data_IF_934289011254
#
_entry.id   IF_934289011254
#
_cell.length_a   1.000
_cell.length_b   1.000
_cell.length_c   1.000
_cell.angle_alpha   90.00
_cell.angle_beta   90.00
_cell.angle_gamma   90.00
#
_symmetry.space_group_name_H-M   'P 1'
#
loop_
_entity.id
_entity.type
_entity.pdbx_description
1 polymer ?
#
# COMPACT_ATOMS: atom_id res chain seq x y z
N UNK A 1 25.79 -5.15 -4.83
CA UNK A 1 24.57 -4.11 -4.65
C UNK A 1 23.67 -4.86 -5.52
N UNK A 2 23.40 -4.84 -6.66
CA UNK A 2 22.38 -5.44 -7.34
C UNK A 2 21.31 -6.42 -6.99
N UNK A 3 22.52 -7.43 -6.86
CA UNK A 3 21.95 -8.66 -5.86
C UNK A 3 21.48 -8.65 -4.69
N UNK A 4 21.82 -7.88 -3.85
CA UNK A 4 21.55 -7.32 -2.26
C UNK A 4 19.88 -6.75 -2.63
N UNK A 5 20.17 -6.01 -3.31
CA UNK A 5 18.99 -5.10 -3.39
C UNK A 5 17.39 -6.49 -3.71
N UNK A 6 17.69 -7.06 -4.68
CA UNK A 6 16.55 -8.22 -5.34
C UNK A 6 16.72 -9.39 -4.51
N UNK A 7 17.58 -9.48 -3.67
CA UNK A 7 17.44 -10.45 -2.56
C UNK A 7 16.90 -9.99 -1.27
N UNK A 8 16.69 -8.75 -0.94
CA UNK A 8 16.49 -7.71 0.50
C UNK A 8 14.61 -7.62 0.02
N UNK A 9 14.61 -7.24 -1.21
CA UNK A 9 13.15 -6.54 -1.49
C UNK A 9 12.16 -8.06 -1.40
N UNK A 10 12.90 -8.78 -2.31
CA UNK A 10 11.72 -10.05 -2.69
C UNK A 10 11.89 -11.09 -1.09
N UNK A 11 12.67 -10.77 -0.43
CA UNK A 11 12.54 -11.58 0.85
C UNK A 11 11.38 -10.87 1.99
N UNK A 12 11.79 -9.55 1.91
CA UNK A 12 10.73 -8.43 2.51
C UNK A 12 9.47 -8.44 2.08
N UNK A 13 9.44 -8.65 0.66
CA UNK A 13 8.07 -9.09 0.13
C UNK A 13 7.16 -10.77 0.24
N UNK A 14 8.19 -11.64 0.46
CA UNK A 14 7.79 -13.37 1.02
C UNK A 14 7.54 -12.82 2.61
N UNK A 15 8.28 -12.37 3.25
CA UNK A 15 8.00 -12.34 4.72
C UNK A 15 7.16 -11.20 5.11
N UNK A 16 6.66 -10.25 4.20
CA UNK A 16 5.19 -9.73 4.52
C UNK A 16 4.03 -10.22 5.17
N UNK A 17 4.10 -10.21 6.36
CA UNK A 17 2.35 -11.01 7.17
C UNK A 17 1.59 -9.92 7.29
N UNK A 18 1.56 -8.64 7.22
CA UNK A 18 0.49 -7.66 7.75
C UNK A 18 -0.02 -7.25 6.50
N UNK A 19 -1.42 -6.85 6.95
CA UNK A 19 -2.53 -5.83 6.33
C UNK A 19 -2.08 -4.36 6.38
N UNK A 20 -1.76 -3.31 5.00
CA UNK A 20 -1.56 -2.15 4.84
C UNK A 20 -2.06 -1.38 4.99
N UNK A 21 -3.08 -1.70 3.21
CA UNK A 21 -3.66 -0.91 2.85
C UNK A 21 -4.53 -1.88 2.17
N UNK A 22 -5.94 -1.72 2.05
CA UNK A 22 -6.99 -2.40 1.19
C UNK A 22 -6.46 -2.20 -0.62
N UNK A 23 -6.24 -0.91 -0.77
CA UNK A 23 -5.71 -1.27 -2.02
C UNK A 23 -4.61 -2.43 -3.08
N UNK A 24 -3.85 -2.89 -2.10
CA UNK A 24 -2.84 -4.06 -2.26
C UNK A 24 -3.79 -5.21 -2.71
N UNK A 25 -5.36 -5.63 -2.10
CA UNK A 25 -5.89 -6.22 -2.30
C UNK A 25 -6.97 -5.91 -4.02
N UNK A 26 -7.55 -5.24 -3.04
CA UNK A 26 -8.98 -5.08 -4.03
C UNK A 26 -8.76 -3.73 -5.18
N UNK A 27 -7.45 -3.20 -5.46
CA UNK A 27 -6.98 -2.44 -6.81
C UNK A 27 -5.84 -3.70 -7.62
N UNK A 28 -5.64 -4.21 -7.17
CA UNK A 28 -4.62 -4.91 -7.60
C UNK A 28 -4.54 -6.43 -7.56
N UNK A 29 -4.51 -7.59 -6.51
CA UNK A 29 -4.30 -8.92 -6.44
C UNK A 29 -6.11 -9.95 -6.46
N UNK A 30 -7.10 -8.95 -6.36
CA UNK A 30 -8.14 -9.60 -6.54
C UNK A 30 -9.24 -9.44 -8.02
N UNK A 31 -8.87 -8.39 -8.35
CA UNK A 31 -9.27 -7.93 -9.98
C UNK A 31 -8.36 -9.42 -11.05
N UNK A 32 -7.53 -9.25 -10.51
CA UNK A 32 -6.38 -10.57 -11.57
C UNK A 32 -6.74 -12.07 -11.05
N UNK A 33 -6.69 -11.89 -9.72
CA UNK A 33 -7.38 -13.35 -9.19
C UNK A 33 -8.32 -13.58 -9.96
N UNK A 34 -9.57 -12.98 -9.79
CA UNK A 34 -10.99 -12.93 -10.55
C UNK A 34 -10.88 -13.39 -11.69
N UNK A 35 -10.14 -12.74 -12.96
CA UNK A 35 -9.91 -12.81 -14.17
C UNK A 35 -9.19 -13.89 -14.44
N UNK A 36 -8.38 -14.74 -13.53
CA UNK A 36 -8.05 -15.73 -14.09
C UNK A 36 -8.68 -17.11 -13.30
N UNK A 37 -8.92 -17.27 -12.37
CA UNK A 37 -9.91 -18.01 -11.74
C UNK A 37 -11.33 -17.94 -11.61
N UNK A 38 -12.00 -16.82 -12.32
CA UNK A 38 -13.58 -16.74 -12.59
C UNK A 38 -13.76 -16.21 -11.00
N UNK A 39 -13.91 -16.24 -9.87
CA UNK A 39 -14.17 -16.07 -8.45
C UNK A 39 -13.52 -15.07 -7.93
N UNK A 40 -14.18 -14.51 -6.96
CA UNK A 40 -12.75 -13.52 -6.24
C UNK A 40 -14.37 -12.03 -5.97
N UNK A 41 -13.99 -11.31 -5.11
CA UNK A 41 -14.63 -10.45 -4.74
C UNK A 41 -14.36 -8.89 -5.65
N UNK A 42 -15.19 -8.39 -6.22
CA UNK A 42 -15.27 -7.30 -7.32
C UNK A 42 -15.84 -6.00 -6.15
N UNK A 43 -14.97 -4.83 -5.90
CA UNK A 43 -15.55 -4.29 -5.68
C UNK A 43 -15.80 -2.93 -6.44
N UNK A 44 -17.11 -2.22 -5.90
CA UNK A 44 -17.30 -1.13 -7.16
C UNK A 44 -16.85 -0.35 -7.80
N UNK A 45 -15.31 0.06 -7.56
CA UNK A 45 -14.69 0.53 -8.45
C UNK A 45 -14.75 -0.35 -10.16
N UNK A 46 -14.39 -1.66 -9.95
CA UNK A 46 -14.42 -2.70 -11.03
C UNK A 46 -15.88 -2.89 -12.12
N UNK A 47 -16.73 -3.02 -10.64
CA UNK A 47 -18.47 -3.57 -11.51
C UNK A 47 -19.59 -2.28 -11.76
N UNK A 48 -18.70 -0.87 -11.65
CA UNK A 48 -19.66 -0.16 -12.20
C UNK A 48 -19.61 -0.08 -13.40
N UNK A 49 -20.94 0.42 -14.64
CA UNK A 49 -20.47 0.95 -15.34
C UNK A 49 -20.08 2.01 -16.06
N UNK A 50 -19.39 2.35 -15.65
CA UNK A 50 -18.24 3.23 -15.63
C UNK A 50 -16.98 3.04 -15.05
N UNK A 51 -16.12 2.29 -14.86
CA UNK A 51 -15.05 1.33 -13.92
C UNK A 51 -14.11 2.59 -14.10
N UNK A 52 -13.62 2.69 -12.56
CA UNK A 52 -13.17 3.80 -12.27
C UNK A 52 -11.30 3.75 -12.30
N UNK A 53 -11.13 2.57 -12.73
CA UNK A 53 -9.76 2.02 -12.26
C UNK A 53 -9.57 1.20 -13.87
N UNK A 54 -8.27 1.72 -14.24
CA UNK A 54 -7.44 0.89 -15.35
C UNK A 54 -7.12 -0.63 -15.09
N UNK A 55 -7.29 -1.52 -15.39
CA UNK A 55 -6.75 -3.20 -15.60
C UNK A 55 -5.24 -3.10 -15.89
N UNK A 56 -4.62 -2.08 -16.38
CA UNK A 56 -2.98 -2.20 -16.57
C UNK A 56 -2.97 -2.26 -15.33
N UNK A 57 -2.07 -2.19 -14.23
CA UNK A 57 -1.76 -2.24 -12.93
C UNK A 57 -1.90 -3.73 -12.56
N UNK A 58 -3.48 -3.87 -12.02
CA UNK A 58 -3.97 -5.87 -12.01
C UNK A 58 -3.31 -6.46 -12.73
N UNK A 59 -2.95 -6.14 -14.11
CA UNK A 59 -2.62 -7.34 -15.10
C UNK A 59 -1.10 -7.87 -15.05
N UNK A 60 -0.37 -6.58 -13.77
CA UNK A 60 0.91 -7.26 -13.29
C UNK A 60 1.06 -8.82 -12.43
N UNK A 61 -0.28 -9.09 -11.86
CA UNK A 61 -0.26 -10.18 -11.25
C UNK A 61 -1.48 -11.30 -12.00
N UNK A 62 -1.28 -10.95 -13.25
CA UNK A 62 -2.39 -12.19 -14.10
C UNK A 62 -1.21 -13.24 -13.89
N UNK A 63 0.03 -13.24 -15.07
CA UNK A 63 0.90 -14.01 -15.20
C UNK A 63 1.09 -14.61 -14.20
N UNK A 64 1.74 -14.39 -12.94
CA UNK A 64 1.86 -15.45 -11.63
C UNK A 64 0.76 -16.53 -11.62
N UNK A 65 -0.82 -15.43 -11.51
CA UNK A 65 -1.47 -16.56 -10.95
C UNK A 65 -2.02 -17.23 -12.20
N UNK A 66 -2.02 -16.94 -13.83
CA UNK A 66 -1.95 -17.81 -14.77
C UNK A 66 -1.30 -19.22 -14.88
N UNK A 67 -0.25 -18.83 -14.70
CA UNK A 67 1.50 -20.18 -14.36
C UNK A 67 0.62 -20.92 -13.10
N UNK A 68 0.52 -20.20 -11.99
CA UNK A 68 -0.01 -21.23 -10.74
C UNK A 68 -1.25 -22.37 -10.97
N UNK A 69 -2.05 -21.46 -11.90
CA UNK A 69 -3.24 -22.18 -12.62
C UNK A 69 -2.77 -23.43 -13.40
N UNK A 70 -2.15 -23.06 -14.35
CA UNK A 70 -1.91 -23.73 -15.46
C UNK A 70 -1.04 -25.14 -15.03
N UNK A 71 -0.61 -24.64 -14.30
CA UNK A 71 0.51 -26.11 -13.45
C UNK A 71 -0.34 -26.56 -12.59
N UNK A 72 -1.56 -26.20 -12.19
CA UNK A 72 -2.45 -26.63 -11.30
C UNK A 72 -1.86 -26.95 -9.57
N UNK A 73 -0.97 -25.47 -9.50
CA UNK A 73 -0.28 -25.64 -8.27
C UNK A 73 -0.67 -24.80 -7.05
N UNK A 74 -2.54 -24.35 -7.83
CA UNK A 74 -3.22 -23.60 -6.80
C UNK A 74 -4.08 -24.62 -5.88
N UNK A 75 -4.24 -25.54 -6.21
CA UNK A 75 -4.90 -26.92 -5.34
C UNK A 75 -3.32 -27.39 -4.35
N UNK A 76 -2.29 -27.78 -5.01
CA UNK A 76 -1.46 -28.28 -4.03
C UNK A 76 -1.17 -27.35 -3.37
N UNK A 77 -0.38 -26.43 -3.43
CA UNK A 77 0.24 -25.09 -3.14
C UNK A 77 -0.22 -23.89 -2.88
N UNK A 78 -1.44 -23.97 -2.10
CA UNK A 78 -2.21 -22.41 -2.35
C UNK A 78 -1.58 -21.22 -1.80
N UNK A 79 -0.64 -21.85 -0.99
CA UNK A 79 0.53 -20.12 -0.60
C UNK A 79 1.45 -19.34 -2.06
N UNK A 80 1.29 -20.44 -3.15
CA UNK A 80 1.70 -19.86 -3.93
C UNK A 80 0.98 -18.96 -4.53
N UNK A 81 -0.13 -18.88 -4.62
CA UNK A 81 -1.29 -17.38 -4.88
C UNK A 81 -0.60 -16.08 -4.42
N UNK A 82 -0.42 -16.35 -2.52
CA UNK A 82 0.41 -15.36 -1.98
C UNK A 82 1.60 -14.86 -2.65
N UNK A 83 2.36 -15.80 -2.87
CA UNK A 83 4.01 -15.41 -3.18
C UNK A 83 4.35 -15.36 -4.51
N UNK A 84 3.57 -16.03 -5.43
CA UNK A 84 3.62 -15.18 -6.77
C UNK A 84 3.82 -13.89 -7.34
N UNK A 85 2.73 -12.78 -6.91
CA UNK A 85 2.74 -11.68 -7.34
C UNK A 85 3.84 -10.98 -6.23
N UNK A 86 4.21 -11.73 -4.78
CA UNK A 86 4.87 -10.88 -3.52
C UNK A 86 6.43 -11.02 -4.38
N UNK A 87 6.90 -12.04 -5.46
CA UNK A 87 7.73 -12.64 -6.10
C UNK A 87 8.12 -10.99 -7.00
N UNK A 88 7.06 -11.22 -7.66
CA UNK A 88 7.12 -10.10 -8.94
C UNK A 88 7.05 -8.33 -8.09
N UNK A 89 6.50 -8.48 -7.55
CA UNK A 89 6.71 -6.89 -6.71
C UNK A 89 7.65 -6.65 -5.86
N UNK A 90 8.26 -7.54 -5.61
CA UNK A 90 10.18 -7.70 -4.20
C UNK A 90 10.93 -7.41 -5.64
N UNK A 91 10.89 -8.16 -6.94
CA UNK A 91 11.37 -7.64 -8.40
C UNK A 91 11.37 -6.19 -8.50
N UNK A 92 10.34 -6.08 -8.43
CA UNK A 92 10.31 -4.37 -9.32
C UNK A 92 10.56 -3.66 -8.17
N UNK A 93 10.45 -3.74 -6.73
CA UNK A 93 10.77 -2.61 -5.90
C UNK A 93 12.65 -2.55 -5.70
N UNK A 94 12.74 -3.83 -5.55
CA UNK A 94 14.41 -3.43 -6.18
C UNK A 94 15.17 -2.68 -6.98
N UNK A 95 13.78 -2.01 -8.49
CA UNK A 95 14.34 -1.19 -9.66
C UNK A 95 14.65 0.10 -8.85
N UNK A 96 14.43 0.41 -7.48
CA UNK A 96 14.09 1.25 -6.76
C UNK A 96 15.16 1.97 -6.10
N UNK A 97 16.01 1.18 -5.62
CA UNK A 97 16.98 1.18 -5.08
C UNK A 97 18.62 0.87 -5.53
N UNK A 98 18.33 0.57 -7.16
CA UNK A 98 19.19 0.19 -7.96
C UNK A 98 19.26 1.72 -9.03
N UNK A 99 17.63 2.36 -9.04
CA UNK A 99 17.96 3.34 -9.69
C UNK A 99 18.27 4.84 -8.62
N UNK A 100 17.86 4.68 -7.58
CA UNK A 100 18.76 5.19 -6.15
C UNK A 100 20.35 5.73 -6.63
N UNK A 101 20.48 4.14 -6.36
CA UNK A 101 21.67 4.21 -6.57
C UNK A 101 22.68 4.85 -7.61
N UNK A 102 22.06 4.52 -8.81
CA UNK A 102 22.40 5.15 -10.23
C UNK A 102 22.33 6.55 -10.28
N UNK A 103 20.64 7.37 -9.82
CA UNK A 103 20.90 8.49 -9.71
C UNK A 103 22.03 9.42 -8.60
N UNK A 104 22.34 8.88 -7.94
CA UNK A 104 23.18 9.41 -6.86
C UNK A 104 24.77 9.46 -7.54
N UNK A 105 25.27 8.39 -7.91
CA UNK A 105 25.88 8.69 -8.67
C UNK A 105 26.41 9.49 -10.13
N UNK A 106 25.04 9.84 -10.66
CA UNK A 106 25.03 10.63 -11.68
C UNK A 106 25.29 12.45 -11.25
N UNK A 107 24.23 12.21 -9.88
CA UNK A 107 24.06 13.91 -9.26
C UNK A 107 25.36 14.09 -8.69
N UNK A 108 25.47 13.48 -7.78
CA UNK A 108 26.84 13.37 -6.46
C UNK A 108 28.07 13.13 -6.62
N UNK A 109 28.00 11.79 -6.78
CA UNK A 109 29.27 11.19 -7.22
C UNK A 109 29.26 9.76 -6.75
N UNK A 110 30.25 8.86 -7.50
CA UNK A 110 30.89 7.44 -6.72
C UNK A 110 30.73 7.35 -4.90
N UNK A 111 31.31 8.49 -4.53
CA UNK A 111 31.60 8.39 -2.82
C UNK A 111 29.93 8.11 -1.81
N UNK A 112 28.88 9.02 -2.74
CA UNK A 112 27.51 8.83 -1.69
C UNK A 112 27.16 7.85 -1.91
N UNK A 113 27.35 7.23 -3.21
CA UNK A 113 26.30 5.44 -2.94
C UNK A 113 26.59 4.63 -2.09
N UNK A 114 27.43 4.27 -1.38
CA UNK A 114 27.14 3.62 -0.38
C UNK A 114 26.19 4.24 0.44
N UNK A 115 26.05 5.37 1.06
CA UNK A 115 25.00 5.77 1.92
C UNK A 115 23.72 6.25 1.02
N UNK A 116 23.16 6.51 0.29
CA UNK A 116 22.25 6.74 -0.56
C UNK A 116 21.36 5.36 -0.57
N UNK A 117 22.07 4.18 -1.24
CA UNK A 117 22.15 2.67 -1.09
C UNK A 117 21.63 2.24 0.31
N UNK A 118 22.62 2.46 1.65
CA UNK A 118 22.06 2.50 2.26
C UNK A 118 20.96 2.74 3.31
N UNK A 119 20.32 3.87 3.28
CA UNK A 119 19.61 5.01 3.49
C UNK A 119 18.00 4.06 2.84
N UNK A 120 18.17 3.51 1.68
CA UNK A 120 17.48 3.40 0.85
C UNK A 120 16.52 1.80 1.18
N UNK A 121 17.78 1.08 1.36
CA UNK A 121 17.50 -0.27 1.90
C UNK A 121 16.85 -0.07 3.42
N UNK A 122 17.31 0.50 3.99
CA UNK A 122 16.92 0.84 5.59
C UNK A 122 15.68 1.89 6.00
N UNK A 123 14.71 2.05 4.56
CA UNK A 123 14.01 3.05 5.14
C UNK A 123 13.03 2.27 5.26
N UNK A 124 12.00 2.65 6.64
CA UNK A 124 10.98 2.05 7.06
C UNK A 124 9.72 2.08 6.05
N UNK A 125 9.61 3.47 5.55
CA UNK A 125 8.60 3.22 4.52
C UNK A 125 8.41 2.36 3.29
N UNK A 126 9.80 2.28 2.75
CA UNK A 126 9.99 1.35 1.75
C UNK A 126 9.90 -0.26 2.16
N UNK A 127 10.14 -0.29 3.66
CA UNK A 127 9.54 -2.04 4.32
C UNK A 127 8.41 -1.72 4.15
N UNK A 128 7.63 -0.86 4.47
CA UNK A 128 6.56 -1.04 4.55
C UNK A 128 5.37 -1.42 3.22
N UNK A 129 5.63 -0.67 2.15
CA UNK A 129 5.23 -0.51 0.82
C UNK A 129 5.94 -0.85 -0.28
N UNK A 130 6.64 -0.67 -0.30
CA UNK A 130 7.67 -0.82 -1.68
C UNK A 130 7.39 -2.04 -2.15
N UNK A 131 7.28 -3.02 -1.49
CA UNK A 131 7.53 -4.48 -2.04
C UNK A 131 5.75 -4.96 -2.23
N UNK A 132 5.28 -4.06 -2.01
CA UNK A 132 3.67 -4.92 -2.24
C UNK A 132 2.28 -4.88 -3.44
N UNK A 133 1.85 -5.16 -3.50
CA UNK A 133 1.04 -5.18 -5.28
C UNK A 133 0.22 -3.60 -4.83
N UNK A 134 1.38 -2.63 -4.93
CA UNK A 134 0.66 -1.51 -4.60
C UNK A 134 0.68 -0.72 -6.10
N UNK A 135 -0.08 0.06 -6.64
CA UNK A 135 -0.01 1.08 -7.65
C UNK A 135 0.94 2.07 -7.62
N UNK A 136 1.17 2.49 -6.18
CA UNK A 136 2.42 3.56 -5.58
C UNK A 136 3.62 3.18 -5.14
N UNK A 137 3.75 2.17 -5.34
CA UNK A 137 5.19 1.42 -5.38
C UNK A 137 5.45 1.52 -6.73
N UNK A 138 4.90 0.49 -7.44
CA UNK A 138 5.37 0.47 -9.25
C UNK A 138 5.51 2.02 -9.77
N UNK A 139 4.30 2.89 -9.18
CA UNK A 139 4.58 3.89 -9.61
C UNK A 139 6.25 5.05 -9.03
N UNK A 140 6.18 4.43 -7.97
CA UNK A 140 7.73 5.11 -7.19
C UNK A 140 9.09 4.44 -8.25
N UNK A 141 8.85 2.77 -7.98
CA UNK A 141 9.82 2.36 -9.29
C UNK A 141 10.20 2.98 -10.44
N UNK A 142 9.21 2.99 -11.44
CA UNK A 142 9.09 3.45 -12.32
C UNK A 142 9.88 5.11 -12.71
N UNK A 143 9.08 5.70 -11.95
CA UNK A 143 9.66 6.77 -11.60
C UNK A 143 11.25 7.36 -11.46
N UNK A 144 11.24 6.34 -10.22
CA UNK A 144 13.31 6.21 -10.25
C UNK A 144 13.48 5.86 -11.23
N UNK A 145 13.35 4.49 -12.08
CA UNK A 145 14.01 4.28 -12.68
C UNK A 145 14.02 5.20 -14.45
N UNK A 146 12.66 6.55 -14.08
CA UNK A 146 12.85 7.18 -15.85
C UNK A 146 13.87 7.95 -15.05
N UNK A 147 14.25 8.90 -13.91
CA UNK A 147 14.76 9.89 -13.30
C UNK A 147 16.39 9.15 -13.37
N UNK A 148 16.87 7.94 -13.05
CA UNK A 148 18.27 7.04 -13.88
C UNK A 148 18.43 7.56 -15.00
N UNK A 149 17.52 7.58 -15.68
CA UNK A 149 17.58 7.52 -17.14
C UNK A 149 18.07 9.04 -17.36
N UNK A 150 17.06 10.06 -17.09
CA UNK A 150 16.95 11.87 -16.92
C UNK A 150 18.71 12.23 -17.04
N UNK A 151 18.84 13.51 -17.98
CA UNK A 151 20.16 13.76 -18.62
C UNK A 151 20.55 14.60 -17.50
N UNK A 152 21.20 14.22 -16.50
CA UNK A 152 21.53 15.23 -15.19
C UNK A 152 22.91 15.74 -15.61
N UNK A 153 23.47 14.89 -16.74
CA UNK A 153 24.83 15.63 -17.21
C UNK A 153 24.99 16.22 -18.51
N UNK A 154 25.62 17.22 -18.94
CA UNK A 154 25.79 17.69 -20.14
C UNK A 154 26.73 17.21 -20.98
N UNK A 155 27.49 16.24 -20.40
CA UNK A 155 28.91 15.92 -20.69
C UNK A 155 28.75 14.45 -21.39
N UNK A 156 28.07 13.76 -22.34
CA UNK A 156 27.36 12.84 -23.26
C UNK A 156 27.47 13.22 -24.31
N UNK A 157 27.92 12.28 -25.06
CA UNK A 157 27.66 12.55 -26.47
C UNK A 157 26.44 12.49 -27.13
N UNK A 158 26.00 13.39 -27.72
CA UNK A 158 24.37 13.85 -28.45
C UNK A 158 23.24 12.41 -28.70
N UNK A 159 24.24 11.84 -29.38
CA UNK A 159 23.42 10.37 -29.08
C UNK A 159 22.95 9.21 -28.21
N UNK A 160 24.53 9.41 -27.53
CA UNK A 160 23.49 8.35 -26.29
C UNK A 160 22.79 9.49 -25.08
N UNK A 161 22.68 10.63 -24.95
CA UNK A 161 21.81 11.84 -24.93
C UNK A 161 20.03 11.37 -24.98
N UNK A 162 19.86 11.06 -26.67
CA UNK A 162 18.71 10.97 -26.99
C UNK A 162 18.05 9.81 -26.71
N UNK A 163 19.34 8.44 -26.30
CA UNK A 163 19.01 7.39 -26.23
C UNK A 163 18.51 7.52 -24.62
N UNK A 164 19.13 7.97 -23.67
CA UNK A 164 18.67 8.07 -21.76
C UNK A 164 17.21 8.67 -22.12
N UNK A 165 17.10 10.13 -22.78
CA UNK A 165 15.62 10.34 -23.00
C UNK A 165 14.95 9.92 -23.26
N UNK A 166 14.95 9.06 -24.55
CA UNK A 166 14.11 7.68 -24.66
C UNK A 166 13.48 7.05 -23.31
N UNK A 167 14.59 6.55 -23.26
CA UNK A 167 14.55 6.09 -21.80
C UNK A 167 13.26 6.24 -20.15
N UNK A 168 14.00 7.52 -20.02
CA UNK A 168 13.33 8.06 -19.45
C UNK A 168 12.12 8.71 -19.59
N UNK A 169 11.19 8.92 -21.34
CA UNK A 169 10.03 9.12 -21.44
C UNK A 169 9.47 7.57 -21.23
N UNK A 170 9.84 6.76 -21.78
CA UNK A 170 9.44 4.99 -22.12
C UNK A 170 8.73 4.92 -20.53
N UNK A 171 9.86 5.22 -19.70
CA UNK A 171 8.94 4.73 -18.00
C UNK A 171 8.22 5.76 -17.21
N UNK A 172 8.73 7.85 -17.58
CA UNK A 172 8.04 8.21 -17.04
C UNK A 172 6.45 8.17 -17.34
N UNK A 173 6.30 7.66 -19.00
CA UNK A 173 4.68 7.46 -19.26
C UNK A 173 4.18 6.16 -19.09
N UNK A 174 5.14 5.08 -18.31
CA UNK A 174 5.03 3.87 -18.11
C UNK A 174 3.84 4.06 -16.43
N UNK A 175 4.90 4.72 -15.65
CA UNK A 175 4.11 5.65 -14.54
C UNK A 175 3.27 6.07 -14.50
N UNK A 176 2.69 7.36 -15.35
CA UNK A 176 1.54 8.08 -15.80
C UNK A 176 0.55 6.95 -15.96
N UNK A 177 0.62 5.99 -16.78
CA UNK A 177 0.07 4.97 -16.80
C UNK A 177 -0.79 3.95 -16.25
N UNK A 178 0.19 3.72 -15.24
CA UNK A 178 -0.26 3.18 -13.77
C UNK A 178 -0.67 4.19 -12.82
N UNK A 179 -0.54 5.64 -13.00
CA UNK A 179 -1.26 6.68 -11.78
C UNK A 179 -0.86 7.81 -12.72
N UNK A 180 -2.41 8.43 -12.89
CA UNK A 180 -1.82 10.21 -13.93
C UNK A 180 -1.40 10.99 -13.05
N UNK A 181 -1.53 10.49 -11.82
CA UNK A 181 -0.95 12.16 -10.71
C UNK A 181 0.50 11.81 -10.83
N UNK A 182 1.14 10.79 -11.26
CA UNK A 182 2.74 10.60 -11.90
C UNK A 182 2.86 11.91 -12.74
N UNK A 183 2.20 12.40 -13.65
CA UNK A 183 2.43 13.45 -14.56
C UNK A 183 3.16 14.90 -13.96
N UNK A 184 2.13 15.18 -12.69
CA UNK A 184 2.76 16.52 -12.21
C UNK A 184 4.52 16.33 -11.85
N UNK A 185 5.28 15.20 -11.77
CA UNK A 185 6.32 15.52 -11.21
C UNK A 185 7.42 15.25 -12.52
N UNK A 186 6.70 14.94 -14.29
CA UNK A 186 7.15 15.13 -15.40
C UNK A 186 6.52 16.35 -15.98
N UNK A 187 5.41 17.26 -15.42
CA UNK A 187 5.65 18.45 -15.79
C UNK A 187 6.33 19.41 -15.43
N UNK A 188 6.76 19.56 -13.78
CA UNK A 188 8.04 19.69 -13.43
C UNK A 188 9.28 19.43 -14.69
N UNK A 189 9.45 18.76 -14.45
CA UNK A 189 10.71 17.98 -15.24
C UNK A 189 10.95 18.55 -16.49
N UNK A 190 9.97 17.98 -17.32
CA UNK A 190 9.75 18.24 -19.02
C UNK A 190 9.26 20.39 -19.17
N UNK A 191 8.52 20.67 -18.15
CA UNK A 191 8.18 22.37 -17.96
C UNK A 191 7.33 22.37 -19.08
N UNK A 192 6.68 21.24 -18.91
CA UNK A 192 4.91 21.14 -19.74
C UNK A 192 4.15 21.32 -18.44
N UNK A 193 3.46 22.20 -18.61
CA UNK A 193 2.01 22.73 -18.09
C UNK A 193 0.69 23.16 -18.70
N UNK A 194 -0.28 22.87 -18.18
CA UNK A 194 -1.54 23.51 -17.90
C UNK A 194 -3.25 23.04 -17.95
N UNK A 195 -3.15 21.60 -18.53
CA UNK A 195 -4.34 21.11 -18.72
C UNK A 195 -4.84 19.83 -17.41
N UNK A 196 -3.64 19.70 -16.29
CA UNK A 196 -3.77 18.61 -15.60
C UNK A 196 -4.54 19.26 -13.89
N UNK A 197 -4.78 20.83 -13.87
CA UNK A 197 -5.10 20.98 -12.90
C UNK A 197 -6.62 21.19 -12.89
N UNK A 198 -7.22 20.95 -13.66
CA UNK A 198 -8.59 21.57 -14.17
C UNK A 198 -9.14 19.96 -13.24
N UNK A 199 -8.76 18.72 -14.06
CA UNK A 199 -9.39 17.32 -13.56
C UNK A 199 -9.49 17.15 -12.31
N UNK A 200 -8.54 17.42 -11.22
CA UNK A 200 -8.43 17.11 -10.15
C UNK A 200 -9.21 17.55 -9.42
N UNK A 201 -9.55 18.88 -9.10
CA UNK A 201 -10.55 19.53 -8.15
C UNK A 201 -12.13 19.66 -8.98
N UNK A 202 -12.64 18.59 -8.92
CA UNK A 202 -13.78 17.84 -8.83
C UNK A 202 -14.20 17.62 -7.37
N UNK A 203 -15.89 17.66 -7.54
CA UNK A 203 -16.04 16.96 -5.76
C UNK A 203 -16.31 15.73 -5.27
N UNK A 204 -16.18 14.99 -6.27
CA UNK A 204 -16.08 13.86 -6.03
C UNK A 204 -14.79 13.13 -5.76
N UNK A 205 -13.57 13.47 -4.99
CA UNK A 205 -12.25 13.77 -4.64
C UNK A 205 -12.74 13.64 -3.03
N UNK A 206 -13.51 14.10 -2.48
CA UNK A 206 -13.84 14.98 -0.95
C UNK A 206 -14.48 13.80 -0.27
N UNK A 207 -15.34 13.07 -1.02
CA UNK A 207 -15.47 11.60 -0.83
C UNK A 207 -14.90 10.84 0.18
N UNK A 208 -13.64 10.52 -0.44
CA UNK A 208 -12.82 9.75 -0.10
C UNK A 208 -11.80 10.70 1.49
N UNK A 209 -12.13 11.97 1.83
CA UNK A 209 -11.39 12.33 3.05
C UNK A 209 -11.20 13.74 2.71
N UNK A 210 -10.96 14.84 3.30
CA UNK A 210 -10.75 16.09 3.32
C UNK A 210 -9.24 16.47 4.37
N UNK A 211 -8.29 16.46 4.01
CA UNK A 211 -7.20 17.08 4.84
C UNK A 211 -6.89 18.48 4.78
N UNK A 212 -6.58 19.04 5.87
CA UNK A 212 -5.63 20.34 5.67
C UNK A 212 -4.67 20.59 4.63
N UNK A 213 -4.51 22.27 4.20
CA UNK A 213 -3.35 22.03 3.24
C UNK A 213 -1.97 21.77 3.66
N UNK A 214 -1.86 21.85 4.40
CA UNK A 214 -0.67 21.89 5.27
C UNK A 214 -0.27 20.86 5.98
N UNK A 215 -0.72 19.22 5.84
CA UNK A 215 -0.71 17.98 5.77
C UNK A 215 0.43 17.58 5.12
N UNK A 216 0.85 17.56 4.16
CA UNK A 216 2.09 17.22 3.45
C UNK A 216 3.26 17.30 4.04
N UNK A 217 3.80 18.57 4.64
CA UNK A 217 4.65 19.40 4.98
C UNK A 217 4.70 18.86 6.64
N UNK A 218 3.75 18.92 7.64
CA UNK A 218 3.52 18.13 8.92
C UNK A 218 3.15 17.03 9.38
N UNK A 219 2.64 16.21 7.99
CA UNK A 219 2.62 14.84 8.38
C UNK A 219 3.09 14.01 8.01
N UNK A 220 2.74 13.93 6.31
CA UNK A 220 2.86 12.72 5.26
C UNK A 220 4.29 12.99 5.00
N UNK A 221 5.61 14.32 4.87
CA UNK A 221 6.82 14.22 4.92
C UNK A 221 7.26 13.59 5.74
N UNK A 222 7.29 14.02 7.47
CA UNK A 222 7.98 13.09 8.24
C UNK A 222 7.46 11.55 8.63
N UNK A 223 6.61 11.19 8.38
CA UNK A 223 5.96 9.68 7.79
C UNK A 223 6.95 9.06 6.77
N UNK A 224 6.94 9.42 5.75
CA UNK A 224 7.81 8.92 4.75
C UNK A 224 9.14 9.04 5.17
N UNK A 225 9.88 10.04 5.48
CA UNK A 225 11.16 10.21 5.33
C UNK A 225 11.69 9.38 6.51
N UNK A 226 10.94 9.66 8.03
CA UNK A 226 11.43 8.98 9.14
C UNK A 226 12.70 9.15 9.66
N UNK A 227 13.33 8.31 9.84
CA UNK A 227 14.76 8.74 10.44
C UNK A 227 15.56 9.80 9.64
N UNK A 228 15.17 9.56 8.31
CA UNK A 228 16.52 9.95 7.68
C UNK A 228 15.52 11.43 6.69
N UNK A 229 14.67 12.09 7.48
CA UNK A 229 14.20 13.58 6.92
C UNK A 229 15.17 14.54 7.75
N UNK A 230 15.49 14.43 9.17
CA UNK A 230 16.49 15.34 9.04
C UNK A 230 18.19 15.67 8.51
N UNK A 231 18.42 14.69 7.40
CA UNK A 231 19.31 14.86 6.92
C UNK A 231 19.21 15.21 5.67
N UNK A 232 17.61 14.33 4.90
CA UNK A 232 17.42 15.29 3.60
C UNK A 232 17.12 16.84 3.80
N UNK A 233 16.52 17.13 4.79
CA UNK A 233 16.60 18.88 4.95
C UNK A 233 18.27 19.47 4.99
N UNK A 234 19.12 18.65 5.57
CA UNK A 234 20.19 19.20 5.74
C UNK A 234 21.12 19.18 4.35
N UNK A 235 20.85 18.06 3.50
CA UNK A 235 21.20 18.19 2.42
C UNK A 235 20.41 18.26 1.25
N UNK A 236 19.47 19.24 1.11
CA UNK A 236 18.90 19.78 0.40
C UNK A 236 19.57 20.98 -0.45
N UNK A 237 20.34 20.57 -1.20
CA UNK A 237 21.38 21.93 -1.83
C UNK A 237 21.07 21.75 -3.38
N UNK A 238 20.68 20.53 -4.45
CA UNK A 238 20.27 20.21 -5.60
C UNK A 238 19.23 20.36 -6.35
N UNK A 239 19.00 21.90 -7.03
CA UNK A 239 17.99 23.16 -6.95
C UNK A 239 17.01 22.38 -8.02
N UNK A 240 17.26 21.39 -8.74
CA UNK A 240 16.39 20.65 -9.60
C UNK A 240 15.02 19.80 -8.94
N UNK A 241 16.41 19.19 -8.08
CA UNK A 241 15.09 18.28 -7.42
C UNK A 241 14.50 18.73 -6.66
N UNK A 242 15.13 19.49 -5.67
CA UNK A 242 14.15 20.16 -4.49
C UNK A 242 13.31 21.23 -5.17
N UNK A 243 13.65 21.83 -6.61
CA UNK A 243 12.15 22.29 -7.19
C UNK A 243 10.85 21.32 -7.51
N UNK A 244 11.17 20.09 -8.17
CA UNK A 244 10.54 18.87 -8.18
C UNK A 244 9.51 18.53 -7.21
N UNK A 245 10.45 18.57 -5.75
CA UNK A 245 9.71 17.92 -4.29
C UNK A 245 8.31 19.40 -4.15
N UNK A 246 9.03 20.48 -4.00
CA UNK A 246 8.16 21.63 -3.69
C UNK A 246 7.20 21.92 -4.85
N UNK A 247 7.58 21.61 -5.99
CA UNK A 247 6.49 21.71 -7.21
C UNK A 247 5.28 20.48 -6.77
N UNK A 248 5.66 19.14 -6.26
CA UNK A 248 4.87 17.95 -6.31
C UNK A 248 3.88 18.37 -5.21
N UNK A 249 4.86 19.18 -3.82
CA UNK A 249 4.20 19.15 -2.75
C UNK A 249 3.17 20.11 -3.16
N UNK A 250 3.56 21.36 -3.35
CA UNK A 250 2.51 22.35 -3.82
C UNK A 250 0.88 22.10 -4.29
N UNK A 251 1.44 21.33 -5.50
CA UNK A 251 0.01 20.83 -6.13
C UNK A 251 -0.44 20.12 -5.39
N UNK A 252 0.02 18.75 -4.55
CA UNK A 252 -0.64 18.13 -4.21
C UNK A 252 -1.72 18.62 -2.80
N UNK A 253 -1.40 19.74 -2.78
CA UNK A 253 -1.56 20.49 -1.68
C UNK A 253 -2.74 20.98 -1.70
N UNK A 254 -3.32 21.80 -2.99
CA UNK A 254 -4.24 22.16 -3.50
C UNK A 254 -5.93 21.08 -3.57
N UNK A 255 -5.10 19.65 -3.30
CA UNK A 255 -6.09 18.19 -3.59
C UNK A 255 -6.77 18.64 -2.11
N UNK A 256 -8.27 17.86 -2.73
CA UNK A 256 -8.86 17.75 -1.17
C UNK A 256 -8.08 16.25 -0.44
N UNK A 257 -8.74 15.26 -1.07
CA UNK A 257 -8.07 14.49 -0.81
C UNK A 257 -6.26 14.13 -0.78
N UNK A 258 -6.09 14.04 0.49
CA UNK A 258 -4.48 13.61 0.56
C UNK A 258 -3.85 12.11 1.30
N UNK A 259 -3.14 11.54 0.80
CA UNK A 259 -2.66 10.69 1.70
C UNK A 259 -1.03 10.72 1.27
N UNK A 260 -0.32 10.16 2.34
CA UNK A 260 0.91 10.26 2.67
C UNK A 260 2.20 9.28 1.50
N UNK A 261 0.88 8.26 1.18
CA UNK A 261 1.40 7.63 -0.12
C UNK A 261 1.41 8.02 -1.24
N UNK A 262 0.96 8.97 -1.55
CA UNK A 262 0.86 9.64 -2.73
C UNK A 262 2.07 10.69 -3.31
N UNK A 263 3.20 10.96 -1.75
CA UNK A 263 4.56 11.21 -1.78
C UNK A 263 5.36 10.62 -1.97
N UNK A 264 5.35 8.86 -2.06
CA UNK A 264 6.30 7.76 -2.41
C UNK A 264 6.98 7.96 -3.50
N UNK A 265 6.95 8.60 -4.57
CA UNK A 265 7.61 8.40 -5.84
C UNK A 265 9.06 9.43 -5.42
N UNK A 266 8.66 10.77 -4.74
CA UNK A 266 9.75 11.71 -3.92
C UNK A 266 10.65 11.04 -2.57
N UNK A 267 10.19 10.05 -2.32
CA UNK A 267 11.32 9.38 -1.47
C UNK A 267 12.47 8.97 -2.01
N UNK A 268 12.78 8.47 -3.29
CA UNK A 268 14.19 7.79 -3.45
C UNK A 268 15.24 9.50 -3.52
N UNK A 269 14.37 10.41 -3.87
CA UNK A 269 15.08 12.45 -4.06
C UNK A 269 15.41 12.27 -2.53
N UNK A 270 14.84 12.11 -1.77
CA UNK A 270 15.15 12.55 -0.14
C UNK A 270 16.54 11.67 0.53
N UNK A 271 15.80 10.24 -0.02
CA UNK A 271 17.23 9.02 0.27
C UNK A 271 19.05 9.62 -0.50
N UNK A 272 18.88 10.61 -1.76
CA UNK A 272 19.99 11.17 -2.12
C UNK A 272 20.69 12.49 -1.16
N UNK A 273 19.13 13.21 -0.87
CA UNK A 273 19.32 14.49 -0.15
C UNK A 273 20.32 13.83 1.29
N UNK A 274 19.50 13.16 1.76
CA UNK A 274 20.19 12.10 3.18
C UNK A 274 21.54 11.99 2.66
N UNK A 275 21.51 11.46 1.63
CA UNK A 275 23.20 10.68 1.50
C UNK A 275 24.57 11.70 1.81
N UNK A 276 24.00 13.04 0.93
CA UNK A 276 24.29 14.16 0.96
C UNK A 276 25.04 14.70 2.19
N UNK A 277 24.17 14.58 2.83
CA UNK A 277 24.13 15.38 4.40
C UNK A 277 25.38 14.80 5.34
N UNK A 278 25.26 13.42 5.17
CA UNK A 278 26.12 12.12 5.73
C UNK A 278 27.63 12.11 5.68
N UNK A 279 27.93 12.54 4.04
CA UNK A 279 29.03 11.82 3.48
C UNK A 279 29.69 13.23 3.48
N UNK A 280 29.59 14.60 3.44
CA UNK A 280 30.31 16.03 3.49
C UNK A 280 30.98 16.06 4.03
N UNK A 281 31.20 15.28 5.12
CA UNK A 281 32.49 15.08 6.20
C UNK A 281 33.40 14.36 6.15
N UNK A 282 32.95 13.06 5.69
CA UNK A 282 34.47 12.44 5.38
C UNK A 282 34.88 12.11 4.31
N UNK A 283 33.86 12.71 3.34
CA UNK A 283 34.82 12.92 1.88
C UNK A 283 35.55 13.71 1.49
N UNK A 284 35.46 14.93 2.61
CA UNK A 284 36.04 16.47 2.44
C UNK A 284 37.50 15.82 3.33
N UNK A 285 37.34 15.18 4.64
CA UNK A 285 38.63 14.52 5.24
C UNK A 285 39.36 13.71 4.04
N UNK A 286 38.76 12.86 3.59
CA UNK A 286 39.54 11.94 2.30
C UNK A 286 40.39 12.30 1.45
N UNK A 287 39.13 13.50 0.95
CA UNK A 287 39.96 14.46 -0.27
C UNK A 287 41.27 15.47 0.33
N UNK A 288 41.47 15.64 1.39
CA UNK A 288 43.20 16.26 2.34
C UNK A 288 44.14 15.20 2.57
N UNK A 289 43.45 14.00 2.42
CA UNK A 289 44.45 12.76 3.35
C UNK A 289 44.97 12.08 1.77
N UNK A 290 44.62 11.84 0.60
CA UNK A 290 45.03 11.60 -0.89
C UNK A 290 45.02 9.72 -0.16
N UNK A 291 43.75 9.18 0.81
CA UNK A 291 43.84 7.95 0.70
C UNK A 291 42.96 7.13 0.17
N UNK A 292 42.74 6.23 -0.67
CA UNK A 292 41.78 5.76 -1.04
C UNK A 292 41.68 4.48 0.08
N UNK A 293 40.45 4.14 -0.12
CA UNK A 293 40.03 3.20 1.15
C UNK A 293 40.13 2.20 0.82
N UNK A 294 40.77 1.28 1.65
CA UNK A 294 40.94 -0.19 0.88
C UNK A 294 39.89 -0.94 1.27
N UNK A 295 38.76 -0.63 2.15
CA UNK A 295 37.64 -1.15 2.75
C UNK A 295 36.31 -1.19 2.79
N UNK A 296 35.22 -1.78 2.13
CA UNK A 296 34.21 -1.61 2.30
C UNK A 296 33.34 -0.79 3.54
N UNK A 297 33.53 0.63 3.92
CA UNK A 297 32.96 1.25 5.24
C UNK A 297 32.16 2.13 4.86
N UNK A 298 30.87 2.17 5.29
CA UNK A 298 29.54 3.27 5.20
C UNK A 298 30.38 4.08 5.50
N UNK A 299 30.54 5.45 4.61
CA UNK A 299 31.23 6.60 4.76
C UNK A 299 30.37 7.48 6.00
N UNK A 300 29.90 6.66 7.09
CA UNK A 300 28.52 7.70 7.78
C UNK A 300 29.16 7.80 9.19
N UNK A 301 28.80 8.96 9.69
CA UNK A 301 29.17 9.27 11.44
C UNK A 301 28.40 8.63 12.22
N UNK A 302 29.20 7.37 13.54
CA UNK A 302 28.55 6.49 14.51
C UNK A 302 27.35 7.17 14.26
N UNK A 303 27.57 8.56 15.14
CA UNK A 303 26.02 9.03 15.52
C UNK A 303 24.58 8.94 14.37
N UNK A 304 25.03 9.30 13.22
CA UNK A 304 23.91 9.32 11.96
C UNK A 304 23.72 8.06 11.40
N UNK A 305 24.59 6.96 11.78
CA UNK A 305 24.55 5.24 11.80
C UNK A 305 23.37 4.79 12.57
N UNK A 306 23.72 5.26 13.71
CA UNK A 306 22.44 4.51 15.03
C UNK A 306 21.06 5.46 15.14
N UNK A 307 21.27 6.84 14.27
CA UNK A 307 19.66 7.43 14.22
C UNK A 307 19.09 6.53 12.99
N UNK A 308 19.74 6.34 11.66
CA UNK A 308 19.31 5.77 10.57
C UNK A 308 18.91 3.87 11.08
N UNK A 309 19.63 3.12 12.17
CA UNK A 309 19.32 2.19 12.38
C UNK A 309 17.93 2.16 12.95
N UNK A 310 18.02 3.06 14.15
CA UNK A 310 16.41 3.53 14.28
C UNK A 310 15.26 2.56 13.75
N UNK A 311 15.12 3.33 12.21
CA UNK A 311 14.16 2.44 11.35
C UNK A 311 14.26 0.88 11.37
N UNK A 312 15.35 -0.12 11.70
CA UNK A 312 15.30 -1.33 11.15
C UNK A 312 14.55 -1.95 12.34
N UNK A 313 14.48 -1.78 13.98
CA UNK A 313 13.17 -2.08 14.61
C UNK A 313 11.83 -2.42 13.87
N UNK A 314 11.44 -0.84 13.63
CA UNK A 314 10.21 -0.63 13.11
C UNK A 314 10.31 -1.09 11.89
N UNK A 315 11.32 -1.35 11.08
CA UNK A 315 10.88 -2.17 9.74
C UNK A 315 10.50 -3.75 10.08
N UNK A 316 11.40 -3.94 10.75
CA UNK A 316 10.84 -5.84 11.37
C UNK A 316 9.50 -5.42 11.91
N UNK A 317 9.03 -4.77 12.86
CA UNK A 317 7.51 -4.93 13.13
C UNK A 317 6.44 -4.68 11.91
N UNK A 318 7.10 -3.85 11.27
CA UNK A 318 5.92 -3.70 10.12
C UNK A 318 5.65 -4.33 9.04
N UNK A 319 6.60 -5.51 9.07
CA UNK A 319 6.94 -6.81 7.89
C UNK A 319 6.39 -7.77 8.60
N UNK A 320 6.43 -7.77 9.81
CA UNK A 320 5.98 -9.17 10.76
C UNK A 320 5.14 -9.20 11.55
N UNK A 321 4.66 -8.13 12.14
CA UNK A 321 3.70 -7.95 12.92
C UNK A 321 2.40 -7.25 12.63
N UNK A 322 2.53 -5.62 11.91
CA UNK A 322 1.46 -4.56 11.75
C UNK A 322 0.06 -5.55 10.68
N UNK A 323 -0.66 -4.98 11.47
CA UNK A 323 -2.16 -5.34 11.31
C UNK A 323 -1.88 -7.13 10.65
N UNK A 324 -1.41 -8.28 11.37
CA UNK A 324 -1.33 -9.73 11.13
C UNK A 324 -2.65 -10.01 10.88
N UNK A 325 -3.66 -9.69 11.64
CA UNK A 325 -4.67 -10.60 12.14
C UNK A 325 -5.68 -10.40 10.53
N UNK A 326 -5.66 -9.46 10.43
CA UNK A 326 -6.31 -8.89 9.01
C UNK A 326 -5.85 -9.93 7.88
N UNK A 327 -4.98 -10.43 7.90
CA UNK A 327 -4.47 -11.68 6.82
C UNK A 327 -4.39 -12.93 7.19
N UNK A 328 -3.90 -13.06 8.59
CA UNK A 328 -4.08 -14.93 9.02
C UNK A 328 -5.82 -14.92 9.24
N UNK A 329 -6.50 -14.37 9.26
CA UNK A 329 -8.30 -15.09 9.79
C UNK A 329 -8.71 -15.22 8.11
N UNK A 330 -8.00 -15.32 7.40
CA UNK A 330 -8.36 -15.87 5.97
C UNK A 330 -7.47 -17.02 5.57
N UNK A 331 -6.40 -17.48 6.18
CA UNK A 331 -5.85 -18.50 6.76
C UNK A 331 -6.40 -19.33 6.98
N UNK A 332 -6.83 -19.16 8.76
CA UNK A 332 -7.25 -19.51 9.73
C UNK A 332 -9.04 -20.09 8.67
N UNK A 333 -9.91 -19.50 8.23
CA UNK A 333 -10.84 -19.34 7.17
C UNK A 333 -10.48 -20.70 6.11
N UNK A 334 -9.54 -20.52 5.69
CA UNK A 334 -8.98 -21.67 4.38
C UNK A 334 -8.56 -23.06 5.03
N UNK A 335 -7.96 -22.69 6.35
CA UNK A 335 -7.60 -24.24 6.96
C UNK A 335 -8.63 -25.07 7.76
N UNK A 336 -9.94 -24.62 8.03
CA UNK A 336 -11.09 -25.32 7.67
C UNK A 336 -12.16 -26.48 7.01
N UNK A 337 -12.45 -27.45 7.03
CA UNK A 337 -12.63 -28.07 5.87
C UNK A 337 -14.17 -27.52 5.35
N UNK A 338 -14.19 -27.51 4.05
CA UNK A 338 -14.81 -27.38 3.29
C UNK A 338 -16.39 -27.59 3.73
N UNK A 339 -16.92 -28.71 3.85
CA UNK A 339 -17.83 -28.88 4.32
C UNK A 339 -18.51 -28.12 5.95
N UNK A 340 -17.62 -27.70 6.97
CA UNK A 340 -17.37 -26.83 7.76
C UNK A 340 -17.85 -25.50 7.48
N UNK A 341 -17.56 -24.69 6.28
CA UNK A 341 -18.17 -23.63 6.00
C UNK A 341 -18.74 -23.26 5.15
N UNK A 342 -19.97 -23.33 5.84
CA UNK A 342 -21.14 -22.73 5.10
C UNK A 342 -21.52 -21.51 4.70
N UNK A 343 -20.82 -20.84 5.93
CA UNK A 343 -21.26 -19.39 5.13
C UNK A 343 -20.68 -18.50 6.51
N UNK A 344 -19.78 -17.33 5.88
CA UNK A 344 -19.18 -16.40 6.80
C UNK A 344 -19.92 -15.25 6.72
N UNK A 345 -19.57 -14.66 8.20
CA UNK A 345 -20.53 -12.80 7.79
C UNK A 345 -18.92 -12.08 8.62
N UNK A 346 -18.86 -10.74 7.38
CA UNK A 346 -17.90 -9.57 8.03
C UNK A 346 -18.52 -8.72 8.57
N UNK A 347 -18.48 -8.17 9.79
CA UNK A 347 -18.85 -7.57 10.75
C UNK A 347 -17.71 -6.44 10.93
N UNK A 348 -16.67 -5.90 10.09
CA UNK A 348 -15.99 -5.18 9.85
C UNK A 348 -16.07 -4.04 9.43
N UNK A 349 -15.42 -3.08 9.84
CA UNK A 349 -15.26 -1.39 8.88
C UNK A 349 -14.99 -2.26 7.29
N UNK A 350 -14.93 -1.18 6.03
CA UNK A 350 -14.84 -1.63 4.89
C UNK A 350 -13.60 -1.65 4.65
N UNK A 351 -13.74 -2.88 3.08
CA UNK A 351 -12.05 -3.29 2.74
C UNK A 351 -11.08 -3.74 4.42
N UNK A 352 -11.47 -4.04 5.31
CA UNK A 352 -10.43 -4.72 6.18
C UNK A 352 -9.58 -5.83 6.56
N UNK A 353 -10.59 -6.54 5.20
CA UNK A 353 -9.77 -8.25 5.02
C UNK A 353 -9.67 -8.78 3.43
N UNK A 354 -9.03 -9.10 3.00
CA UNK A 354 -9.23 -9.68 1.54
C UNK A 354 -9.99 -10.94 2.12
N UNK A 355 -11.09 -11.02 0.48
CA UNK A 355 -12.08 -11.84 0.38
C UNK A 355 -11.78 -12.86 -0.56
N UNK A 356 -11.36 -13.98 0.11
CA UNK A 356 -11.13 -14.79 -1.37
C UNK A 356 -11.58 -16.11 -0.44
N UNK A 357 -11.75 -16.57 0.76
CA UNK A 357 -12.14 -18.26 0.59
C UNK A 357 -13.45 -18.47 -0.38
N UNK A 358 -13.58 -19.78 -0.66
CA UNK A 358 -14.54 -20.43 -1.32
C UNK A 358 -16.07 -20.71 -0.63
N UNK A 359 -17.15 -20.29 -0.53
CA UNK A 359 -18.39 -20.56 0.06
C UNK A 359 -19.01 -19.39 -0.20
N UNK A 360 -20.46 -19.18 0.62
CA UNK A 360 -21.17 -17.67 0.77
C UNK A 360 -20.71 -17.00 1.70
N UNK A 361 -20.02 -15.76 1.17
CA UNK A 361 -19.13 -15.10 2.24
C UNK A 361 -20.08 -13.56 2.13
N UNK A 362 -20.37 -12.90 2.93
CA UNK A 362 -20.81 -11.31 2.52
C UNK A 362 -20.13 -10.53 3.87
N UNK A 363 -20.25 -9.32 3.08
CA UNK A 363 -19.62 -8.12 3.76
C UNK A 363 -20.34 -7.12 3.64
N UNK A 364 -20.74 -6.35 5.01
CA UNK A 364 -21.00 -4.91 5.10
C UNK A 364 -20.93 -4.20 4.02
N UNK A 365 -22.31 -3.86 3.43
CA UNK A 365 -21.77 -2.53 2.23
C UNK A 365 -21.07 -1.18 2.22
N UNK A 366 -19.84 -0.77 1.31
CA UNK A 366 -19.36 0.39 1.33
C UNK A 366 -19.99 1.22 -0.03
N UNK A 367 -20.82 0.88 -0.63
CA UNK A 367 -20.70 1.25 -2.26
C UNK A 367 -20.88 2.86 -2.07
N UNK A 368 -20.46 3.56 -2.48
CA UNK A 368 -20.44 5.64 -2.58
C UNK A 368 -21.62 5.92 -3.26
N UNK A 369 -21.70 7.30 -2.95
CA UNK A 369 -22.92 7.91 -3.26
C UNK A 369 -22.81 8.02 -4.63
N UNK A 370 -22.74 7.42 -5.68
CA UNK A 370 -22.76 7.33 -7.05
C UNK A 370 -23.93 7.99 -7.56
N UNK A 371 -23.81 8.95 -8.19
CA UNK A 371 -25.08 10.23 -8.83
C UNK A 371 -26.06 11.16 -7.81
N UNK A 372 -25.73 10.96 -6.73
CA UNK A 372 -26.35 12.07 -5.62
C UNK A 372 -25.65 13.55 -5.96
N UNK A 373 -26.55 14.46 -5.83
CA UNK A 373 -26.48 15.49 -5.53
C UNK A 373 -25.37 16.03 -4.97
N UNK A 374 -25.72 15.81 -3.35
CA UNK A 374 -25.33 15.92 -2.12
C UNK A 374 -24.80 14.79 -1.36
N UNK A 375 -23.65 14.34 -1.63
CA UNK A 375 -22.67 13.15 -1.14
C UNK A 375 -22.43 13.56 0.33
N UNK A 376 -22.49 14.49 0.68
CA UNK A 376 -22.29 14.57 2.06
C UNK A 376 -22.91 14.24 3.58
N UNK A 377 -24.68 13.96 2.99
CA UNK A 377 -25.20 13.42 4.42
C UNK A 377 -25.80 11.71 3.69
N UNK A 378 -24.53 11.19 2.85
CA UNK A 378 -25.12 9.74 2.61
C UNK A 378 -23.79 9.02 3.79
N UNK A 379 -24.36 8.08 4.16
CA UNK A 379 -24.29 6.66 5.04
C UNK A 379 -24.13 5.35 4.26
N UNK A 380 -22.80 5.15 3.96
CA UNK A 380 -22.89 3.71 3.61
C UNK A 380 -23.61 2.70 4.32
N UNK A 381 -23.50 1.30 4.35
CA UNK A 381 -24.17 0.15 5.17
C UNK A 381 -23.59 0.32 6.48
N UNK A 382 -22.06 0.30 6.18
CA UNK A 382 -21.48 0.18 7.33
C UNK A 382 -21.19 1.10 8.51
N UNK A 383 -21.35 2.61 7.62
CA UNK A 383 -21.42 3.69 8.49
C UNK A 383 -22.52 3.54 9.13
N UNK A 384 -23.97 2.72 9.15
CA UNK A 384 -24.75 3.15 9.86
C UNK A 384 -24.99 1.82 10.97
N UNK A 385 -24.27 0.73 10.19
CA UNK A 385 -23.61 -0.22 11.48
C UNK A 385 -23.10 0.45 12.53
N UNK A 386 -22.49 0.78 12.42
CA UNK A 386 -21.04 1.37 13.52
C UNK A 386 -21.68 2.22 14.11
N UNK A 387 -22.70 3.28 13.74
CA UNK A 387 -23.38 4.27 14.60
C UNK A 387 -24.29 3.38 15.84
N UNK A 388 -25.05 1.99 15.64
CA UNK A 388 -25.76 1.96 16.60
C UNK A 388 -25.42 0.04 15.91
N UNK A 389 -24.90 -0.52 16.51
CA UNK A 389 -24.14 -1.93 15.85
C UNK A 389 -25.70 -3.13 16.72
N UNK A 390 -25.80 -2.68 18.11
CA UNK A 390 -26.90 -3.48 18.94
C UNK A 390 -28.39 -3.29 17.63
N UNK A 391 -28.56 -2.52 17.83
CA UNK A 391 -29.97 -2.05 17.61
C UNK A 391 -30.10 -2.56 15.60
N UNK A 392 -28.95 -2.36 15.05
CA UNK A 392 -28.56 -2.92 13.49
C UNK A 392 -28.72 -4.34 13.42
N UNK A 393 -28.13 -4.88 14.38
CA UNK A 393 -28.61 -6.39 14.20
C UNK A 393 -29.62 -6.98 14.74
N UNK A 394 -30.25 -6.49 15.51
CA UNK A 394 -31.70 -6.46 15.93
C UNK A 394 -32.78 -6.21 14.91
N UNK A 395 -32.38 -5.01 14.14
CA UNK A 395 -33.80 -4.79 12.98
C UNK A 395 -33.04 -5.88 11.83
N UNK A 396 -31.91 -5.74 11.17
CA UNK A 396 -31.83 -6.52 10.12
C UNK A 396 -31.22 -7.79 9.50
N UNK A 397 -31.08 -8.38 11.52
CA UNK A 397 -31.02 -9.75 11.69
C UNK A 397 -32.43 -10.56 12.23
N UNK A 398 -32.80 -11.88 11.81
CA UNK A 398 -33.95 -12.46 12.04
C UNK A 398 -33.58 -12.73 13.94
N UNK A 399 -34.83 -12.70 14.59
CA UNK A 399 -34.81 -13.25 15.59
C UNK A 399 -34.24 -14.40 16.79
N UNK A 400 -34.16 -15.27 15.61
CA UNK A 400 -33.90 -16.42 15.66
C UNK A 400 -33.32 -16.88 14.69
N UNK A 401 -32.24 -17.96 14.98
CA UNK A 401 -31.78 -18.54 13.70
C UNK A 401 -32.75 -20.06 12.93
N UNK A 402 -33.71 -19.51 12.13
CA UNK A 402 -34.72 -20.32 11.39
C UNK A 402 -34.34 -21.16 10.40
N UNK A 403 -34.61 -22.49 10.38
CA UNK A 403 -34.28 -23.22 9.28
C UNK A 403 -34.51 -22.68 7.91
N UNK A 404 -33.89 -22.43 6.50
CA UNK A 404 -33.97 -22.14 5.60
C UNK A 404 -35.46 -21.83 5.09
N UNK A 405 -36.30 -20.63 5.09
CA UNK A 405 -37.68 -20.49 4.35
C UNK A 405 -37.40 -19.76 2.99
N UNK A 406 -37.15 -20.19 1.44
CA UNK A 406 -37.00 -19.04 0.66
C UNK A 406 -38.46 -18.22 1.14
N UNK A 407 -37.93 -16.81 0.87
CA UNK A 407 -38.95 -15.75 0.23
C UNK A 407 -37.87 -14.64 0.27
N UNK A 408 -38.46 -13.98 -1.04
CA UNK A 408 -38.10 -12.62 -1.60
C UNK A 408 -36.98 -11.40 -1.31
N UNK A 409 -36.21 -10.85 -1.52
CA UNK A 409 -35.31 -10.01 -1.53
C UNK A 409 -35.80 -8.66 -1.73
N UNK A 410 -36.97 -8.17 -1.06
CA UNK A 410 -37.09 -7.06 -1.51
C UNK A 410 -37.31 -6.01 -0.28
N UNK A 411 -36.58 -6.20 0.71
CA UNK A 411 -36.72 -5.03 1.98
C UNK A 411 -35.12 -5.14 2.32
N UNK A 412 -34.34 -4.14 1.54
CA UNK A 412 -32.53 -3.67 2.02
C UNK A 412 -32.07 -4.31 3.13
N UNK A 413 -30.95 -4.48 3.04
CA UNK A 413 -29.77 -4.91 3.52
C UNK A 413 -29.85 -6.00 5.15
N UNK A 414 -30.93 -6.79 5.04
CA UNK A 414 -31.06 -7.58 5.72
C UNK A 414 -30.32 -9.12 5.20
N UNK A 415 -29.48 -9.31 6.54
CA UNK A 415 -28.61 -10.63 6.65
C UNK A 415 -29.45 -11.66 7.37
N UNK A 416 -28.73 -13.12 6.94
CA UNK A 416 -29.46 -14.36 7.87
C UNK A 416 -27.87 -14.23 8.67
N UNK A 417 -27.94 -14.88 10.21
CA UNK A 417 -27.04 -15.51 10.70
C UNK A 417 -25.86 -16.50 10.16
N UNK A 418 -24.68 -15.54 9.67
CA UNK A 418 -23.62 -16.84 9.55
C UNK A 418 -23.33 -17.54 10.01
N UNK A 419 -22.51 -18.76 9.63
CA UNK A 419 -22.19 -19.92 10.34
C UNK A 419 -20.39 -19.13 10.99
N UNK A 420 -20.19 -18.72 10.85
CA UNK A 420 -18.78 -18.04 11.25
C UNK A 420 -18.98 -16.24 11.13
N UNK A 421 -18.84 -15.72 11.84
CA UNK A 421 -18.51 -14.04 11.85
C UNK A 421 -17.25 -13.82 12.15
N UNK A 422 -16.78 -12.64 11.68
CA UNK A 422 -14.96 -12.00 11.57
C UNK A 422 -15.63 -10.64 11.83
N UNK A 423 -15.14 -10.37 12.87
CA UNK A 423 -15.06 -9.11 13.48
C UNK A 423 -14.03 -8.38 14.05
N UNK A 424 -13.75 -7.11 14.48
CA UNK A 424 -12.82 -6.20 15.25
C UNK A 424 -13.12 -6.39 16.80
N UNK A 425 -12.01 -6.58 17.73
CA UNK A 425 -12.48 -6.51 19.17
C UNK A 425 -13.23 -5.46 19.71
N UNK A 426 -12.89 -4.05 18.76
CA UNK A 426 -13.80 -3.34 19.49
C UNK A 426 -15.17 -3.26 19.20
N UNK A 427 -15.90 -3.83 18.40
CA UNK A 427 -17.32 -4.29 18.54
C UNK A 427 -18.07 -4.79 19.67
N UNK A 428 -17.25 -5.95 19.97
CA UNK A 428 -17.34 -6.94 21.26
C UNK A 428 -17.54 -5.57 22.59
N UNK A 429 -16.87 -4.34 22.76
CA UNK A 429 -16.88 -3.56 23.34
C UNK A 429 -18.34 -2.66 23.76
N UNK A 430 -18.69 -2.65 22.38
CA UNK A 430 -20.36 -1.98 22.28
C UNK A 430 -21.27 -2.46 23.04
N UNK A 431 -21.93 -1.97 24.11
CA UNK A 431 -22.70 -2.32 25.36
C UNK A 431 -24.25 -3.32 24.71
N UNK A 432 -24.14 -4.40 25.34
CA UNK A 432 -25.01 -5.65 24.69
C UNK A 432 -24.77 -6.65 23.68
N UNK A 433 -23.90 -6.09 22.67
CA UNK A 433 -23.15 -6.80 21.51
C UNK A 433 -22.73 -8.31 22.18
N UNK A 434 -21.61 -8.12 22.96
CA UNK A 434 -21.65 -9.91 23.32
C UNK A 434 -22.70 -10.64 23.95
N UNK A 435 -23.30 -10.30 24.66
CA UNK A 435 -24.48 -10.61 25.44
C UNK A 435 -25.53 -11.26 24.36
N UNK A 436 -25.92 -10.59 23.17
CA UNK A 436 -26.63 -10.84 21.87
C UNK A 436 -25.76 -11.85 21.19
N UNK A 437 -24.69 -12.05 21.02
CA UNK A 437 -23.84 -12.73 20.29
C UNK A 437 -23.78 -14.38 20.98
N UNK A 438 -23.64 -14.29 22.29
CA UNK A 438 -24.08 -15.50 23.20
C UNK A 438 -25.20 -15.79 23.63
N UNK A 439 -26.54 -15.27 23.15
CA UNK A 439 -27.77 -15.44 23.08
C UNK A 439 -27.90 -16.48 21.62
N UNK A 440 -27.85 -15.66 20.60
CA UNK A 440 -27.35 -16.41 19.71
C UNK A 440 -26.54 -17.73 19.38
N UNK A 441 -25.87 -18.31 20.59
CA UNK A 441 -25.11 -19.67 20.29
C UNK A 441 -24.06 -19.45 19.66
N UNK A 442 -23.21 -18.23 19.65
CA UNK A 442 -21.62 -17.77 19.36
C UNK A 442 -21.00 -17.79 20.07
N UNK A 443 -19.92 -18.73 19.92
CA UNK A 443 -18.51 -18.69 20.94
C UNK A 443 -17.07 -18.29 19.78
N UNK A 444 -16.34 -17.75 20.55
CA UNK A 444 -15.25 -17.44 19.91
C UNK A 444 -14.45 -18.41 19.96
N UNK A 445 -13.62 -18.44 18.64
CA UNK A 445 -12.96 -19.92 18.33
C UNK A 445 -11.53 -19.71 17.86
N UNK A 446 -11.77 -18.25 17.13
CA UNK A 446 -10.45 -18.10 16.56
C UNK A 446 -9.85 -16.13 17.22
N UNK A 447 -8.25 -15.44 17.22
CA UNK A 447 -8.46 -14.69 17.70
C UNK A 447 -6.51 -14.23 16.70
N UNK A 448 -6.52 -13.20 16.46
CA UNK A 448 -5.39 -13.08 15.66
C UNK A 448 -5.03 -11.85 15.82
N UNK A 449 -3.66 -11.21 15.90
CA UNK A 449 -3.10 -9.89 15.78
C UNK A 449 -3.35 -9.10 17.10
N UNK A 450 -3.35 -7.80 17.51
CA UNK A 450 -2.88 -7.53 18.85
C UNK A 450 -4.04 -6.71 19.36
N UNK A 451 -4.53 -6.95 20.70
CA UNK A 451 -5.56 -5.86 21.61
C UNK A 451 -5.54 -4.05 21.36
N UNK A 452 -4.01 -4.36 21.20
CA UNK A 452 -3.43 -2.86 21.37
C UNK A 452 -3.44 -1.35 19.74
N UNK A 453 -3.90 -2.45 19.07
CA UNK A 453 -3.62 -2.34 17.69
C UNK A 453 -4.55 -1.90 17.10
N UNK A 454 -4.49 -0.90 15.99
CA UNK A 454 -5.78 -0.72 14.96
C UNK A 454 -6.34 0.63 15.93
N UNK A 455 -6.94 1.49 15.34
CA UNK A 455 -7.67 2.90 15.75
C UNK A 455 -9.32 2.75 15.83
N UNK A 456 -9.94 3.39 16.23
CA UNK A 456 -11.67 2.93 16.77
C UNK A 456 -12.05 2.05 16.35
N UNK A 457 -13.10 1.55 15.11
CA UNK A 457 -13.58 0.27 14.89
C UNK A 457 -12.72 -0.86 14.75
N UNK A 458 -11.81 -0.45 14.42
CA UNK A 458 -10.43 -1.55 13.83
C UNK A 458 -9.92 -2.09 15.15
N UNK A 459 -9.93 -1.81 16.37
CA UNK A 459 -9.28 -1.75 17.31
C UNK A 459 -9.57 -3.64 17.84
N UNK A 460 -8.52 -3.84 18.48
CA UNK A 460 -9.05 -4.84 19.25
C UNK A 460 -9.03 -6.34 18.73
N UNK A 461 -7.81 -6.72 17.94
CA UNK A 461 -7.08 -7.86 17.07
C UNK A 461 -8.61 -8.11 16.29
N UNK A 462 -8.54 -9.05 15.24
CA UNK A 462 -9.81 -9.99 14.31
C UNK A 462 -9.86 -10.83 15.41
N UNK A 463 -11.22 -11.32 15.42
CA UNK A 463 -11.68 -12.56 16.14
C UNK A 463 -12.58 -13.48 15.07
N UNK A 464 -12.95 -14.48 15.05
CA UNK A 464 -14.13 -15.14 14.63
C UNK A 464 -14.51 -15.99 15.85
N UNK A 465 -16.13 -15.80 15.57
CA UNK A 465 -17.05 -16.60 16.18
C UNK A 465 -17.75 -17.44 15.41
N UNK A 466 -17.97 -18.46 16.06
CA UNK A 466 -18.23 -19.74 15.43
C UNK A 466 -19.92 -20.09 16.34
N UNK A 467 -20.77 -20.09 15.13
CA UNK A 467 -22.66 -20.71 15.84
C UNK A 467 -22.28 -22.38 16.34
N UNK A 468 -21.94 -22.69 17.93
CA UNK A 468 -22.37 -23.59 18.29
C UNK A 468 -23.75 -24.77 18.54
N UNK A 469 -24.66 -23.82 18.39
CA UNK A 469 -25.99 -24.45 18.53
C UNK A 469 -27.30 -24.57 17.37
#
# INVERSE_FOLDING_TARGET
MTSLALVLRVAIALNTQGFFQPDEYFQALEPAHHYVFGYGHLTWEWVSSAPLRSIIYPALNIPPFWLIKTMGLDERYPELLIAGPRIVHGLLAAITDIGTREITRRVLNDAFVPTAYFVSLTSLFHSLSLSRSMSNSLETSLTTAALSYYPWDNARSAAGAVVQMRMCIVFAALACAIRPTNAIIWVYMFGLLLNFLRVNASPVSLFYGSSSWHYYLSQALPILSSTSLPFALHGMHLATMLGCIAWTLAVFSFVGHKEWRFLHPLLPMLHIFASSANADVKVSREKRKNVIPKTFSLPIRTRDLCLLLLAVPASIYVVFFHCVGQIKVMSYLRSLPPENLTSVGFLTPCHSTPSQPPGRMWALGCEPPLGLQHPGDYKDQTDIFFEAPLEYMRTHFPSRIVEQSSRSWDLGWRHEWPQYIVLFGALLREPGVLDLFRDQGYDEVWKGGFEWEGEGQRRGAVRVWKHIR
#
